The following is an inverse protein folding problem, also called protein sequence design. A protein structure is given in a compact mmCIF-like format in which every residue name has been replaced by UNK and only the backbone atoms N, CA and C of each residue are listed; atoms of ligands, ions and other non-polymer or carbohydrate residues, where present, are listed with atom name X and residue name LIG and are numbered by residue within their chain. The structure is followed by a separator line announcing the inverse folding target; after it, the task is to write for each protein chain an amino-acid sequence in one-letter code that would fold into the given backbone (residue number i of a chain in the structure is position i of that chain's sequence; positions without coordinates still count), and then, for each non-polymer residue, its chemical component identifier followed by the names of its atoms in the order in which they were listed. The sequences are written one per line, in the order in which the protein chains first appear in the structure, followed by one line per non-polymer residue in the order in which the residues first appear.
data_IF_502276836189
#
_entry.id   IF_502276836189
#
_cell.length_a   1.000
_cell.length_b   1.000
_cell.length_c   1.000
_cell.angle_alpha   90.00
_cell.angle_beta   90.00
_cell.angle_gamma   90.00
#
_symmetry.space_group_name_H-M   'P 1'
#
loop_
_entity.id
_entity.type
_entity.pdbx_description
1 polymer ?
#
# COMPACT_ATOMS: atom_id res chain seq x y z
N UNK A 1 -0.81 -9.53 34.13
CA UNK A 1 -2.17 -9.91 34.29
C UNK A 1 -2.99 -9.98 33.47
N UNK A 2 -3.11 -8.67 32.81
CA UNK A 2 -3.81 -7.71 32.13
C UNK A 2 -3.51 -8.55 30.20
N UNK A 3 -2.69 -9.05 29.94
CA UNK A 3 -2.12 -10.03 28.92
C UNK A 3 -2.98 -11.26 29.07
N UNK A 4 -2.78 -12.05 29.98
CA UNK A 4 -3.68 -13.42 30.16
C UNK A 4 -4.79 -13.21 29.97
N UNK A 5 -5.36 -12.39 30.97
CA UNK A 5 -6.82 -11.50 30.62
C UNK A 5 -7.58 -11.83 29.24
N UNK A 6 -6.46 -10.91 28.24
CA UNK A 6 -7.04 -10.62 27.00
C UNK A 6 -6.82 -12.03 26.40
N UNK A 7 -5.86 -12.97 26.12
CA UNK A 7 -6.24 -13.90 25.96
C UNK A 7 -7.08 -15.16 26.46
N UNK A 8 -7.38 -14.96 27.70
CA UNK A 8 -8.56 -15.88 28.19
C UNK A 8 -9.98 -15.41 27.82
N UNK A 9 -9.88 -14.10 27.48
CA UNK A 9 -11.42 -13.30 26.80
C UNK A 9 -11.43 -13.84 25.51
N UNK A 10 -10.03 -13.90 24.61
CA UNK A 10 -10.50 -14.41 23.16
C UNK A 10 -10.76 -15.74 23.20
N UNK A 11 -10.49 -16.98 24.43
CA UNK A 11 -10.96 -18.48 24.55
C UNK A 11 -11.99 -18.22 24.45
N UNK A 12 -12.40 -17.60 25.50
CA UNK A 12 -14.04 -17.64 26.14
C UNK A 12 -14.85 -16.85 24.86
N UNK A 13 -14.57 -15.82 23.99
CA UNK A 13 -15.21 -15.61 22.96
C UNK A 13 -15.48 -16.99 22.00
N UNK A 14 -14.40 -17.61 21.66
CA UNK A 14 -14.67 -18.71 20.72
C UNK A 14 -15.34 -19.53 21.14
N UNK A 15 -15.32 -20.30 22.78
CA UNK A 15 -15.63 -21.49 23.15
C UNK A 15 -17.14 -21.49 23.59
N UNK A 16 -17.91 -19.98 23.86
CA UNK A 16 -18.53 -19.91 24.42
C UNK A 16 -19.70 -18.52 23.78
N UNK A 17 -19.70 -18.39 22.70
CA UNK A 17 -20.50 -17.71 21.55
C UNK A 17 -21.46 -16.66 22.93
N UNK A 18 -22.61 -18.02 22.76
CA UNK A 18 -24.35 -17.32 22.85
C UNK A 18 -24.43 -16.91 24.24
N UNK A 19 -23.16 -17.06 25.39
CA UNK A 19 -22.98 -16.85 26.92
C UNK A 19 -22.70 -15.56 26.53
N UNK A 20 -22.14 -15.01 26.40
CA UNK A 20 -21.68 -13.53 25.32
C UNK A 20 -22.86 -12.37 24.61
N UNK A 21 -23.56 -13.50 23.49
CA UNK A 21 -24.68 -12.80 23.45
C UNK A 21 -25.78 -12.76 24.24
N UNK A 22 -25.76 -13.35 25.04
CA UNK A 22 -27.39 -13.37 26.02
C UNK A 22 -27.44 -12.47 27.04
N UNK A 23 -26.35 -11.85 27.20
CA UNK A 23 -26.13 -10.46 28.27
C UNK A 23 -25.35 -9.63 28.49
N UNK A 24 -25.27 -8.47 29.21
CA UNK A 24 -24.36 -7.10 29.10
C UNK A 24 -23.03 -7.36 29.20
N UNK A 25 -22.39 -8.53 29.02
CA UNK A 25 -21.11 -8.97 29.20
C UNK A 25 -20.49 -8.94 28.08
N UNK A 26 -20.97 -9.08 27.24
CA UNK A 26 -20.48 -8.95 25.24
C UNK A 26 -20.04 -6.99 25.22
N UNK A 27 -21.39 -6.37 25.64
CA UNK A 27 -21.17 -4.80 25.41
C UNK A 27 -19.93 -4.57 26.59
N UNK A 28 -20.34 -4.97 27.56
CA UNK A 28 -18.69 -4.44 28.63
C UNK A 28 -17.38 -4.61 28.29
N UNK A 29 -17.43 -5.99 27.80
CA UNK A 29 -15.99 -6.43 27.14
C UNK A 29 -15.61 -5.57 26.00
N UNK A 30 -16.42 -5.49 24.99
CA UNK A 30 -16.33 -4.20 23.88
C UNK A 30 -15.76 -2.82 24.63
N UNK A 31 -16.45 -2.37 25.43
CA UNK A 31 -16.24 -1.17 25.78
C UNK A 31 -14.49 -0.91 26.87
N UNK A 32 -14.50 -2.07 27.54
CA UNK A 32 -13.06 -2.28 28.66
C UNK A 32 -12.17 -2.29 26.90
N UNK A 33 -12.34 -3.19 26.36
CA UNK A 33 -11.39 -3.53 25.29
C UNK A 33 -10.93 -1.78 24.51
N UNK A 34 -12.13 -1.46 24.21
CA UNK A 34 -11.88 -0.23 23.52
C UNK A 34 -11.09 0.66 24.59
N UNK A 35 -11.40 1.12 25.42
CA UNK A 35 -10.55 1.85 26.45
C UNK A 35 -9.28 1.53 26.72
N UNK A 36 -8.98 0.51 26.89
CA UNK A 36 -7.86 -0.16 27.07
C UNK A 36 -6.99 0.29 25.57
N UNK A 37 -7.42 0.00 24.17
CA UNK A 37 -7.00 0.42 22.65
C UNK A 37 -6.82 1.81 22.86
N UNK A 38 -7.75 2.65 23.74
CA UNK A 38 -7.44 3.83 23.43
C UNK A 38 -5.80 4.97 24.34
N UNK A 39 -5.41 3.82 25.22
CA UNK A 39 -4.11 4.19 25.33
C UNK A 39 -2.92 3.97 24.89
N UNK A 40 -2.12 5.55 24.92
CA UNK A 40 -1.53 5.56 23.72
C UNK A 40 0.31 4.96 24.40
N UNK A 41 -0.15 4.59 25.46
CA UNK A 41 1.29 3.93 26.40
C UNK A 41 1.01 2.20 26.00
N UNK A 42 0.12 1.81 25.27
CA UNK A 42 -0.14 -0.02 25.63
C UNK A 42 0.72 -0.15 24.76
N UNK A 43 1.20 -1.18 25.73
CA UNK A 43 1.91 -2.48 25.31
C UNK A 43 1.64 -3.22 23.75
N UNK A 44 2.67 -3.10 23.12
CA UNK A 44 1.88 -3.70 21.85
C UNK A 44 1.47 -5.44 21.46
N UNK A 45 2.18 -5.95 22.80
CA UNK A 45 1.58 -7.32 22.65
C UNK A 45 -0.23 -7.40 23.39
N UNK A 46 -0.55 -6.62 24.07
CA UNK A 46 -1.40 -6.40 24.89
C UNK A 46 -2.36 -6.17 24.01
N UNK A 47 -1.82 -5.02 23.02
CA UNK A 47 -2.92 -4.38 21.83
C UNK A 47 -3.15 -5.65 21.10
N UNK A 48 -2.02 -6.42 20.71
CA UNK A 48 -2.81 -7.43 19.44
C UNK A 48 -3.47 -9.00 20.16
N UNK A 49 -3.29 -8.85 21.60
CA UNK A 49 -4.72 -10.00 22.12
C UNK A 49 -5.88 -9.43 22.10
N UNK A 50 -6.09 -8.14 22.97
CA UNK A 50 -6.80 -7.57 22.53
C UNK A 50 -7.72 -7.56 21.40
N UNK A 51 -6.90 -6.91 20.52
CA UNK A 51 -7.41 -7.08 18.51
C UNK A 51 -7.79 -8.69 18.50
N UNK A 52 -6.84 -9.40 18.52
CA UNK A 52 -7.53 -10.74 18.70
C UNK A 52 -8.42 -11.12 18.71
N UNK A 53 -9.07 -10.69 20.42
CA UNK A 53 -10.42 -10.51 21.09
C UNK A 53 -11.39 -9.99 20.10
N UNK A 54 -11.06 -8.55 19.48
CA UNK A 54 -12.45 -8.27 18.74
C UNK A 54 -12.05 -8.92 17.54
N UNK A 55 -11.48 -9.57 17.03
CA UNK A 55 -11.36 -10.08 15.90
C UNK A 55 -12.74 -11.55 16.09
N UNK A 56 -12.49 -12.14 17.25
CA UNK A 56 -13.39 -13.33 17.35
C UNK A 56 -15.25 -12.93 17.34
N UNK A 57 -14.94 -11.21 18.36
CA UNK A 57 -16.39 -10.97 18.39
C UNK A 57 -16.88 -10.54 17.01
N UNK A 58 -16.04 -10.29 16.15
CA UNK A 58 -16.67 -9.45 14.43
C UNK A 58 -17.02 -11.01 13.64
N UNK A 59 -16.34 -12.09 14.17
CA UNK A 59 -16.51 -12.97 13.11
C UNK A 59 -17.56 -13.84 13.99
N UNK A 60 -18.14 -13.78 14.99
CA UNK A 60 -19.30 -14.19 15.83
C UNK A 60 -20.24 -13.79 16.06
N UNK A 61 -19.81 -12.78 16.55
CA UNK A 61 -21.08 -11.78 17.22
C UNK A 61 -21.36 -10.34 16.58
N UNK A 62 -21.62 -10.49 15.51
CA UNK A 62 -21.43 -8.84 15.05
C UNK A 62 -22.27 -7.90 15.50
N UNK A 63 -23.42 -8.75 15.97
CA UNK A 63 -24.62 -7.63 17.00
C UNK A 63 -23.73 -6.99 18.02
N UNK A 64 -23.02 -7.08 18.53
CA UNK A 64 -21.86 -6.31 19.42
C UNK A 64 -20.87 -5.64 18.99
N UNK A 65 -20.65 -5.28 17.85
CA UNK A 65 -19.92 -4.45 17.02
C UNK A 65 -20.27 -3.34 15.89
N UNK A 66 -21.67 -2.40 16.45
CA UNK A 66 -22.56 -1.97 15.85
C UNK A 66 -21.73 -0.86 14.92
N UNK A 67 -22.07 -0.19 13.46
CA UNK A 67 -21.08 0.74 13.16
C UNK A 67 -21.18 1.74 13.73
N UNK A 68 -22.02 2.39 14.36
CA UNK A 68 -21.49 3.69 15.67
C UNK A 68 -20.30 3.35 16.64
N UNK A 69 -20.43 2.31 16.52
CA UNK A 69 -19.12 1.91 17.65
C UNK A 69 -17.36 2.62 17.43
N UNK A 70 -16.84 3.27 18.48
CA UNK A 70 -16.06 4.16 18.37
C UNK A 70 -14.65 3.25 18.03
N UNK A 71 -14.79 1.55 17.80
CA UNK A 71 -13.70 1.10 17.84
C UNK A 71 -13.33 1.34 16.29
N UNK A 72 -14.19 1.43 15.20
CA UNK A 72 -13.71 1.49 14.26
C UNK A 72 -12.69 2.50 13.15
N UNK A 73 -12.58 3.79 14.63
CA UNK A 73 -11.71 4.69 14.34
C UNK A 73 -10.69 4.69 14.57
N UNK A 74 -10.28 3.40 15.63
CA UNK A 74 -9.02 3.12 16.45
C UNK A 74 -8.36 2.20 15.46
N UNK A 75 -9.21 1.11 15.15
CA UNK A 75 -9.23 0.10 14.33
C UNK A 75 -8.19 0.57 13.02
N UNK A 76 -8.82 1.85 12.62
CA UNK A 76 -8.20 2.36 11.43
C UNK A 76 -6.78 2.99 11.59
N UNK A 77 -6.80 4.16 13.27
CA UNK A 77 -5.92 4.14 13.74
C UNK A 77 -4.54 3.31 13.04
N UNK A 78 -4.66 2.04 13.93
CA UNK A 78 -3.90 0.65 14.47
C UNK A 78 -3.17 0.44 13.02
N UNK A 79 -4.02 0.39 11.72
CA UNK A 79 -2.95 0.18 10.43
C UNK A 79 -2.05 1.09 10.35
N UNK A 80 -1.29 1.83 11.36
CA UNK A 80 -0.17 2.55 11.33
C UNK A 80 0.72 2.64 12.33
N UNK A 81 0.64 1.23 12.99
CA UNK A 81 1.17 0.94 14.01
C UNK A 81 2.47 0.57 13.95
N UNK A 82 3.16 0.53 15.18
CA UNK A 82 4.68 -0.09 14.33
C UNK A 82 5.45 -1.37 14.40
N UNK A 83 4.34 -2.23 15.07
CA UNK A 83 4.42 -3.59 14.78
C UNK A 83 3.51 -4.57 14.07
N UNK A 84 3.22 -5.17 12.80
CA UNK A 84 3.04 -5.93 12.10
C UNK A 84 1.54 -6.53 12.28
N UNK A 85 2.02 -7.81 13.49
CA UNK A 85 0.90 -8.31 13.92
C UNK A 85 -0.19 -7.45 14.46
N UNK A 86 -0.02 -6.39 15.05
CA UNK A 86 -0.91 -5.18 15.44
C UNK A 86 -1.75 -4.67 13.93
N UNK A 87 -0.97 -4.65 12.74
CA UNK A 87 -1.75 -3.86 11.72
C UNK A 87 -2.37 -4.78 11.09
N UNK A 88 -1.73 -6.19 11.09
CA UNK A 88 -2.77 -7.36 10.49
C UNK A 88 -3.88 -7.45 11.13
N UNK A 89 -4.35 -8.06 12.26
CA UNK A 89 -5.16 -8.12 12.78
C UNK A 89 -6.37 -6.87 12.88
N UNK A 90 -6.10 -5.77 12.91
CA UNK A 90 -6.56 -4.73 12.15
C UNK A 90 -7.23 -4.41 11.44
N UNK A 91 -6.20 -4.86 10.32
CA UNK A 91 -6.55 -4.56 8.29
C UNK A 91 -7.34 -6.06 8.20
N UNK A 92 -7.69 -7.18 8.84
CA UNK A 92 -8.48 -7.98 8.63
C UNK A 92 -9.91 -7.98 9.59
N UNK A 93 -9.91 -7.50 10.55
CA UNK A 93 -10.76 -6.73 10.86
C UNK A 93 -12.05 -5.88 10.19
N UNK A 94 -10.87 -5.15 9.65
CA UNK A 94 -11.55 -3.96 8.78
C UNK A 94 -11.65 -4.50 6.93
N UNK A 95 -10.92 -5.41 6.68
CA UNK A 95 -11.58 -6.16 5.62
C UNK A 95 -12.63 -6.89 5.95
N UNK A 96 -13.10 -7.88 7.06
CA UNK A 96 -13.88 -8.60 7.72
C UNK A 96 -15.30 -7.83 7.26
N UNK A 97 -15.16 -6.68 8.28
CA UNK A 97 -16.16 -5.42 7.81
C UNK A 97 -16.53 -5.13 6.10
N UNK A 98 -15.78 -4.40 5.73
CA UNK A 98 -16.01 -3.56 4.40
C UNK A 98 -16.80 -5.08 3.50
N UNK A 99 -15.95 -6.07 3.57
CA UNK A 99 -16.58 -6.97 2.55
C UNK A 99 -17.96 -7.29 2.54
N UNK A 100 -18.67 -7.17 4.04
CA UNK A 100 -20.40 -7.32 4.32
C UNK A 100 -20.89 -5.62 3.66
N UNK A 101 -19.87 -4.90 3.31
CA UNK A 101 -20.70 -3.54 2.76
C UNK A 101 -21.05 -3.86 0.93
N UNK A 102 -21.80 -2.85 0.73
CA UNK A 102 -21.61 -2.63 -1.34
C UNK A 102 -21.11 -1.37 -1.00
N UNK A 103 -19.63 -1.28 -1.51
CA UNK A 103 -19.33 -0.22 -2.20
C UNK A 103 -19.68 0.45 -3.06
N UNK A 104 -20.59 0.39 -3.92
CA UNK A 104 -21.44 1.25 -4.59
C UNK A 104 -22.61 2.33 -4.01
N UNK A 105 -23.06 1.86 -2.51
CA UNK A 105 -23.93 2.31 -2.09
C UNK A 105 -23.67 2.59 -0.67
N UNK A 106 -22.77 3.18 -0.20
CA UNK A 106 -21.83 3.31 1.27
C UNK A 106 -22.78 4.80 1.88
N UNK A 107 -22.95 5.46 1.20
CA UNK A 107 -24.05 6.54 1.68
C UNK A 107 -25.21 6.15 2.33
N UNK A 108 -25.62 5.56 1.58
CA UNK A 108 -27.24 4.89 2.52
C UNK A 108 -27.25 3.99 3.43
N UNK A 109 -26.02 3.42 3.92
CA UNK A 109 -25.70 2.28 4.51
C UNK A 109 -25.82 2.02 5.59
N UNK A 110 -25.31 3.43 6.25
CA UNK A 110 -25.30 3.76 7.82
C UNK A 110 -24.31 3.38 8.55
N UNK A 111 -23.48 3.03 7.56
CA UNK A 111 -22.02 2.09 7.46
C UNK A 111 -21.06 3.14 8.73
N UNK A 112 -19.74 2.61 9.20
CA UNK A 112 -19.15 3.27 9.99
C UNK A 112 -18.33 4.15 9.62
N UNK A 113 -17.92 3.73 7.62
CA UNK A 113 -17.01 4.77 6.90
C UNK A 113 -18.32 5.88 6.46
N UNK A 114 -19.68 5.58 6.37
CA UNK A 114 -20.45 6.60 6.21
C UNK A 114 -20.41 7.81 7.43
N UNK A 115 -20.72 7.46 8.52
CA UNK A 115 -20.60 7.60 9.96
C UNK A 115 -19.06 8.65 10.29
N UNK A 116 -18.08 8.65 9.19
CA UNK A 116 -16.77 8.87 9.72
C UNK A 116 -16.33 10.05 8.40
N UNK A 117 -16.56 10.90 7.91
CA UNK A 117 -16.35 11.37 6.72
C UNK A 117 -14.50 11.69 7.32
N UNK A 118 -13.36 11.05 5.65
CA UNK A 118 -12.55 11.27 5.83
C UNK A 118 -11.82 9.43 6.10
N UNK A 119 -12.68 8.77 6.68
CA UNK A 119 -12.14 7.44 6.74
C UNK A 119 -11.71 6.68 5.57
N UNK A 120 -12.38 6.68 4.50
CA UNK A 120 -12.06 6.47 3.34
C UNK A 120 -10.70 6.27 2.81
N UNK A 121 -10.04 8.07 2.91
CA UNK A 121 -8.71 8.33 2.47
C UNK A 121 -8.14 8.05 3.68
N UNK A 122 -8.13 8.16 4.79
CA UNK A 122 -7.60 7.60 6.09
C UNK A 122 -7.02 5.92 5.87
N UNK A 123 -7.86 5.13 5.65
CA UNK A 123 -7.37 3.72 5.46
C UNK A 123 -6.98 3.77 3.88
N UNK A 124 -7.12 4.68 3.30
CA UNK A 124 -6.36 4.43 1.70
C UNK A 124 -4.64 4.74 2.14
N UNK A 125 -4.15 6.33 2.55
CA UNK A 125 -3.17 6.34 3.54
C UNK A 125 -2.47 5.49 4.33
N UNK A 126 -3.13 4.88 5.49
CA UNK A 126 -2.74 3.76 6.19
C UNK A 126 -1.79 3.09 5.30
N UNK A 127 -2.71 1.94 4.72
CA UNK A 127 -2.59 1.05 3.90
C UNK A 127 -1.64 1.03 3.03
N UNK A 128 -1.39 2.53 2.25
CA UNK A 128 -0.14 3.12 1.52
C UNK A 128 1.35 2.80 1.87
N UNK A 129 0.85 3.31 3.71
CA UNK A 129 2.55 3.20 4.28
C UNK A 129 2.56 1.89 4.94
N UNK A 130 1.06 0.81 4.86
CA UNK A 130 2.06 -0.40 5.05
C UNK A 130 2.86 -1.21 3.71
N UNK A 131 2.77 -0.61 2.64
CA UNK A 131 3.28 -0.90 1.69
C UNK A 131 4.41 0.08 1.26
N UNK A 132 4.41 1.07 1.82
CA UNK A 132 5.90 1.92 1.66
C UNK A 132 6.69 1.64 3.00
N UNK A 133 6.91 0.58 2.98
CA UNK A 133 8.28 -0.26 4.12
C UNK A 133 9.95 -0.19 3.53
N UNK A 134 10.81 -0.35 3.72
CA UNK A 134 12.26 -0.70 3.86
C UNK A 134 12.25 -2.70 3.87
N UNK A 135 12.89 -3.43 2.77
CA UNK A 135 12.76 -4.51 2.38
C UNK A 135 13.40 -5.28 3.43
N UNK A 136 14.23 -4.70 4.78
CA UNK A 136 14.59 -5.20 6.42
C UNK A 136 13.28 -5.11 7.44
N UNK A 137 11.90 -4.66 7.40
CA UNK A 137 11.28 -4.13 7.96
C UNK A 137 9.34 -5.06 6.84
N UNK A 138 9.78 -5.40 6.02
CA UNK A 138 8.42 -6.20 5.23
C UNK A 138 8.67 -7.31 5.77
N UNK A 139 7.03 -7.16 5.65
CA UNK A 139 5.93 -8.79 6.12
C UNK A 139 5.24 -9.12 5.17
N UNK A 140 5.32 -9.76 4.17
CA UNK A 140 4.64 -10.17 3.56
C UNK A 140 3.10 -10.28 4.02
N UNK A 141 2.47 -10.95 5.07
CA UNK A 141 1.37 -10.96 4.89
C UNK A 141 0.64 -9.69 5.26
N UNK A 142 1.33 -8.45 6.12
CA UNK A 142 1.11 -7.39 6.14
C UNK A 142 0.47 -6.62 4.45
N UNK A 143 1.46 -6.91 3.47
CA UNK A 143 0.97 -6.33 2.44
C UNK A 143 0.30 -7.29 0.91
N UNK A 144 -0.33 -8.34 1.64
CA UNK A 144 -1.27 -8.93 1.08
C UNK A 144 -2.65 -8.42 1.45
N UNK A 145 -2.84 -7.91 2.85
CA UNK A 145 -3.73 -7.64 3.45
C UNK A 145 -4.36 -6.29 3.11
N UNK A 146 -3.05 -5.28 2.99
CA UNK A 146 -3.26 -3.78 2.44
C UNK A 146 -3.51 -4.24 1.31
N UNK A 147 -3.29 -4.76 0.53
CA UNK A 147 -3.58 -5.07 -1.22
C UNK A 147 -4.86 -5.24 -1.02
N UNK A 148 -5.28 -5.99 -0.35
CA UNK A 148 -6.71 -6.59 -0.61
C UNK A 148 -7.65 -5.39 0.05
N UNK A 149 -7.56 -4.78 0.86
CA UNK A 149 -7.80 -3.53 1.71
C UNK A 149 -8.35 -2.54 0.37
N UNK A 150 -6.78 -1.88 -0.19
CA UNK A 150 -6.84 -0.89 -1.07
C UNK A 150 -7.80 -1.69 -2.50
N UNK A 151 -7.91 -3.16 -2.91
CA UNK A 151 -8.56 -3.00 -3.88
C UNK A 151 -10.10 -3.47 -3.99
N UNK A 152 -10.64 -2.90 -2.33
CA UNK A 152 -11.84 -2.72 -2.01
C UNK A 152 -12.19 -1.28 -1.78
N UNK A 153 -11.48 -0.65 -1.14
CA UNK A 153 -11.24 1.13 -1.31
C UNK A 153 -11.56 1.23 -2.37
N UNK A 154 -10.23 1.41 -3.40
CA UNK A 154 -10.66 1.76 -4.68
C UNK A 154 -11.43 2.06 -5.09
N UNK A 155 -12.66 1.03 -5.17
CA UNK A 155 -14.06 1.04 -6.10
C UNK A 155 -15.05 2.33 -4.52
N UNK A 156 -15.10 1.81 -3.37
CA UNK A 156 -15.65 2.51 -2.38
C UNK A 156 -15.22 4.04 -2.68
N UNK A 157 -13.79 4.66 -2.96
CA UNK A 157 -13.90 5.55 -3.22
C UNK A 157 -14.02 6.06 -4.82
N UNK A 158 -14.34 5.41 -5.33
CA UNK A 158 -14.75 5.96 -7.08
C UNK A 158 -16.07 6.42 -7.07
N UNK A 159 -17.22 5.10 -6.26
CA UNK A 159 -18.36 5.26 -6.25
C UNK A 159 -18.69 6.75 -4.82
N UNK A 160 -17.84 6.80 -3.66
CA UNK A 160 -17.99 7.95 -3.23
C UNK A 160 -16.68 8.51 -2.96
N UNK A 161 -16.91 9.51 -3.51
CA UNK A 161 -15.33 9.96 -3.31
C UNK A 161 -15.79 11.49 -2.12
N UNK A 162 -17.04 11.96 -2.07
CA UNK A 162 -17.18 12.50 -1.19
C UNK A 162 -16.98 12.00 0.70
N UNK A 163 -16.48 10.82 1.01
CA UNK A 163 -16.28 10.34 2.21
C UNK A 163 -14.90 10.47 2.15
N UNK A 164 -14.28 10.99 1.35
CA UNK A 164 -12.72 10.98 0.78
C UNK A 164 -11.95 11.78 2.35
N UNK A 165 -12.63 13.13 2.05
CA UNK A 165 -12.24 14.39 3.01
C UNK A 165 -13.25 14.92 4.03
N UNK A 166 -12.95 15.64 5.08
CA UNK A 166 -13.80 15.91 5.61
C UNK A 166 -13.81 17.79 5.15
N UNK A 167 -15.38 17.97 5.46
CA UNK A 167 -15.41 19.41 5.50
C UNK A 167 -14.92 20.56 5.76
N UNK A 168 -14.42 20.20 6.68
CA UNK A 168 -12.98 21.62 6.76
C UNK A 168 -11.68 21.07 6.49
N UNK A 169 -11.60 20.21 5.66
CA UNK A 169 -10.11 20.23 5.13
C UNK A 169 -10.52 21.52 3.54
N UNK A 170 -11.22 22.16 3.53
CA UNK A 170 -11.28 23.13 2.31
C UNK A 170 -9.99 24.23 2.95
N UNK A 171 -8.85 24.44 2.16
CA UNK A 171 -8.05 25.02 2.42
C UNK A 171 -7.86 26.46 2.01
N UNK A 172 -8.42 27.23 2.75
CA UNK A 172 -8.29 28.66 2.53
C UNK A 172 -6.97 28.60 2.22
N UNK A 173 -6.05 29.58 0.99
CA UNK A 173 -4.62 29.68 0.87
C UNK A 173 -3.65 29.09 0.77
N UNK A 174 -4.23 28.81 -0.94
CA UNK A 174 -2.73 28.51 -1.74
C UNK A 174 -2.80 28.32 -2.94
N UNK A 175 -2.78 28.82 -4.12
CA UNK A 175 -3.26 28.29 -5.23
C UNK A 175 -3.82 27.22 -5.77
N UNK A 176 -5.14 26.68 -5.98
CA UNK A 176 -5.55 25.94 -7.09
C UNK A 176 -5.40 24.39 -6.30
N UNK A 177 -6.00 24.20 -5.18
CA UNK A 177 -7.06 22.68 -4.68
C UNK A 177 -7.99 22.44 -5.64
N UNK A 178 -8.17 22.48 -6.23
CA UNK A 178 -9.52 21.87 -6.76
C UNK A 178 -9.82 20.64 -6.32
N UNK A 179 -10.91 20.37 -5.63
CA UNK A 179 -10.85 18.73 -4.85
C UNK A 179 -9.97 17.75 -5.74
N UNK A 180 -8.71 17.24 -5.55
CA UNK A 180 -7.72 16.39 -6.12
C UNK A 180 -8.67 15.23 -6.02
N UNK A 181 -9.03 14.35 -6.95
CA UNK A 181 -9.40 13.39 -7.39
C UNK A 181 -8.87 11.99 -6.88
N UNK A 182 -9.57 11.34 -5.82
CA UNK A 182 -9.02 10.56 -4.19
C UNK A 182 -8.28 9.19 -5.19
N UNK A 183 -8.88 8.83 -6.32
CA UNK A 183 -8.44 7.62 -6.72
C UNK A 183 -6.80 8.25 -8.02
N UNK A 184 -7.25 9.59 -8.18
CA UNK A 184 -5.92 9.69 -8.75
C UNK A 184 -4.45 10.23 -7.84
N UNK A 185 -4.96 10.64 -6.21
CA UNK A 185 -3.99 10.75 -5.57
C UNK A 185 -3.88 9.31 -5.46
N UNK A 186 -4.79 8.05 -4.72
CA UNK A 186 -3.92 6.45 -4.29
C UNK A 186 -3.47 6.38 -5.48
N UNK A 187 -3.74 6.56 -6.96
CA UNK A 187 -2.81 5.93 -7.99
C UNK A 187 -1.45 6.36 -8.20
N UNK A 188 -1.55 7.93 -7.82
CA UNK A 188 -0.35 8.40 -7.80
C UNK A 188 0.79 8.06 -7.01
N UNK A 189 0.17 8.26 -5.30
CA UNK A 189 0.68 7.57 -4.45
C UNK A 189 1.35 6.56 -4.27
N UNK A 190 0.73 5.04 -4.94
CA UNK A 190 1.35 4.19 -5.12
C UNK A 190 2.24 3.66 -6.25
N UNK A 191 1.97 4.86 -7.29
CA UNK A 191 3.24 5.12 -8.51
C UNK A 191 4.73 5.70 -7.82
N UNK A 192 4.52 6.35 -6.89
CA UNK A 192 5.61 7.09 -5.88
C UNK A 192 6.36 5.81 -5.23
N UNK A 193 5.66 4.73 -4.63
CA UNK A 193 6.12 4.19 -3.96
C UNK A 193 6.72 2.92 -4.90
N UNK A 194 6.13 2.82 -5.80
CA UNK A 194 7.04 1.81 -6.83
C UNK A 194 8.48 1.90 -7.47
N UNK A 195 8.80 3.35 -6.99
CA UNK A 195 9.98 4.17 -7.29
C UNK A 195 11.23 2.84 -7.03
N UNK A 196 12.23 3.06 -7.21
CA UNK A 196 13.75 2.23 -7.54
C UNK A 196 14.28 1.96 -6.06
N UNK A 197 14.08 2.50 -4.74
CA UNK A 197 14.42 2.63 -3.69
C UNK A 197 14.61 0.74 -3.44
N UNK A 198 13.71 0.00 -3.36
CA UNK A 198 13.35 -1.63 -2.34
C UNK A 198 12.73 -2.28 -3.64
N UNK A 199 13.34 -3.39 -3.51
CA UNK A 199 12.68 -4.91 -4.22
C UNK A 199 10.95 -4.71 -3.83
N UNK A 200 11.09 -5.15 -2.62
CA UNK A 200 9.95 -6.11 -1.94
C UNK A 200 9.00 -4.85 -2.14
N UNK A 201 8.78 -3.84 -1.90
CA UNK A 201 7.72 -2.26 -2.04
C UNK A 201 7.07 -2.54 -3.47
N UNK A 202 7.92 -2.37 -4.08
CA UNK A 202 7.63 -2.22 -5.43
C UNK A 202 6.46 -3.47 -6.10
N UNK A 203 7.56 -4.42 -6.03
CA UNK A 203 6.75 -5.58 -6.12
C UNK A 203 5.17 -5.32 -5.00
N UNK A 204 5.17 -5.04 -4.04
CA UNK A 204 3.85 -5.16 -3.96
C UNK A 204 2.77 -4.22 -3.88
N UNK A 205 3.25 -3.31 -4.76
CA UNK A 205 2.56 -2.43 -5.53
C UNK A 205 2.24 -2.34 -6.73
N UNK A 206 2.86 -3.63 -7.78
CA UNK A 206 2.74 -4.61 -8.80
C UNK A 206 1.65 -5.83 -8.36
N UNK A 207 1.43 -6.05 -7.45
CA UNK A 207 0.48 -7.02 -6.57
C UNK A 207 -0.59 -6.20 -6.74
N UNK A 208 -0.43 -4.88 -5.91
CA UNK A 208 -1.46 -4.04 -5.88
C UNK A 208 -2.51 -3.76 -7.44
N UNK A 209 -1.87 -3.29 -8.08
CA UNK A 209 -2.05 -3.08 -9.49
C UNK A 209 -2.81 -4.32 -10.31
N UNK A 210 -1.89 -5.56 -10.19
CA UNK A 210 -2.64 -6.32 -10.61
C UNK A 210 -4.14 -6.97 -9.71
N UNK A 211 -4.47 -6.55 -8.61
CA UNK A 211 -5.35 -6.91 -7.39
C UNK A 211 -6.66 -5.73 -8.20
N UNK A 212 -6.13 -4.63 -8.57
CA UNK A 212 -7.03 -3.52 -9.63
C UNK A 212 -7.44 -4.23 -10.82
N UNK A 213 -6.77 -4.62 -11.29
CA UNK A 213 -7.00 -4.83 -12.61
C UNK A 213 -8.02 -6.09 -12.19
N UNK A 214 -8.10 -7.29 -10.94
CA UNK A 214 -8.74 -8.33 -11.36
C UNK A 214 -10.16 -7.72 -10.83
N UNK A 215 -10.23 -6.80 -10.01
CA UNK A 215 -11.29 -6.54 -9.44
C UNK A 215 -12.15 -5.92 -9.56
N UNK A 216 -11.62 -4.33 -10.42
CA UNK A 216 -12.34 -3.13 -10.66
C UNK A 216 -12.99 -3.51 -12.31
N UNK A 217 -13.57 -2.54 -12.51
CA UNK A 217 -14.11 -2.73 -13.74
C UNK A 217 -12.69 -1.42 -14.54
N UNK A 218 -12.91 -1.81 -15.83
CA UNK A 218 -11.92 -1.28 -17.16
C UNK A 218 -11.86 0.13 -17.37
N UNK A 219 -13.41 0.69 -17.35
CA UNK A 219 -13.32 2.21 -17.52
C UNK A 219 -13.11 2.89 -16.21
N UNK A 220 -13.33 2.60 -15.01
CA UNK A 220 -12.71 3.23 -14.31
C UNK A 220 -11.08 3.09 -13.94
N UNK A 221 -10.64 2.72 -14.51
CA UNK A 221 -8.98 2.41 -14.39
C UNK A 221 -8.49 3.15 -15.87
N UNK A 222 -9.19 3.08 -16.83
CA UNK A 222 -8.37 3.99 -17.98
C UNK A 222 -7.92 5.41 -17.47
N UNK A 223 -8.90 5.86 -16.58
CA UNK A 223 -7.84 7.34 -16.29
C UNK A 223 -6.31 7.44 -15.79
N UNK A 224 -6.24 6.23 -14.92
CA UNK A 224 -4.67 6.07 -14.31
C UNK A 224 -4.06 5.47 -15.04
N UNK A 225 -3.84 4.57 -16.16
CA UNK A 225 -3.20 4.08 -16.62
C UNK A 225 -1.57 4.69 -17.55
N UNK A 226 -2.00 5.66 -17.42
CA UNK A 226 -0.40 6.43 -17.76
C UNK A 226 0.21 6.21 -15.98
N UNK A 227 -0.22 6.28 -15.31
CA UNK A 227 0.56 6.65 -13.82
C UNK A 227 0.32 4.94 -12.99
N UNK A 228 -0.19 4.15 -13.82
CA UNK A 228 0.55 2.42 -13.81
C UNK A 228 1.54 1.90 -14.75
N UNK A 229 1.74 2.13 -16.01
CA UNK A 229 2.34 1.74 -16.74
C UNK A 229 3.74 2.66 -16.43
N UNK A 230 3.94 3.74 -16.27
CA UNK A 230 5.21 4.50 -15.88
C UNK A 230 6.35 3.96 -14.31
N UNK A 231 5.55 3.62 -13.83
CA UNK A 231 6.06 2.79 -12.61
C UNK A 231 6.46 0.34 -13.40
N UNK A 232 5.41 0.37 -14.08
CA UNK A 232 6.58 -1.30 -14.69
C UNK A 232 7.02 -1.17 -15.33
N UNK A 233 6.75 -0.37 -16.71
CA UNK A 233 7.55 0.18 -17.56
C UNK A 233 9.05 0.53 -17.10
N UNK A 234 9.06 1.23 -16.61
CA UNK A 234 10.56 1.72 -15.52
C UNK A 234 11.21 0.45 -14.82
N UNK A 235 10.54 -0.36 -14.32
CA UNK A 235 10.72 -1.91 -13.71
C UNK A 235 11.35 -2.65 -14.21
N UNK A 236 10.59 -3.02 -15.70
CA UNK A 236 11.24 -3.71 -17.11
C UNK A 236 12.50 -3.26 -17.52
N UNK A 237 12.89 -2.07 -17.81
CA UNK A 237 13.90 -1.56 -18.21
C UNK A 237 15.17 -1.47 -17.84
N UNK A 238 14.34 -1.01 -16.12
CA UNK A 238 16.13 -0.89 -15.10
C UNK A 238 15.99 -2.41 -15.44
N UNK A 239 15.63 -3.47 -15.05
CA UNK A 239 16.08 -4.58 -14.81
C UNK A 239 16.74 -5.38 -16.11
N UNK A 240 16.02 -5.19 -17.20
CA UNK A 240 16.96 -5.60 -18.46
C UNK A 240 18.28 -4.38 -18.61
N UNK A 241 18.27 -3.25 -18.23
CA UNK A 241 19.91 -2.50 -18.36
C UNK A 241 20.74 -3.29 -17.13
N UNK A 242 20.34 -3.95 -16.08
CA UNK A 242 21.19 -4.24 -15.33
C UNK A 242 21.75 -5.91 -15.42
N UNK A 243 21.36 -6.95 -16.26
CA UNK A 243 21.47 -7.83 -16.43
C UNK A 243 22.44 -8.42 -17.44
N UNK A 244 23.41 -9.22 -17.52
CA UNK A 244 24.43 -9.65 -18.45
C UNK A 244 23.87 -9.97 -19.66
N UNK A 245 24.34 -9.72 -20.69
CA UNK A 245 24.32 -10.29 -22.32
C UNK A 245 24.36 -12.32 -21.76
N UNK A 246 23.19 -12.86 -21.80
CA UNK A 246 23.67 -13.66 -22.28
C UNK A 246 22.34 -15.20 -20.86
N UNK A 247 21.65 -14.77 -20.09
CA UNK A 247 20.70 -15.37 -19.03
C UNK A 247 19.44 -15.02 -19.96
N UNK A 248 19.19 -16.21 -19.96
CA UNK A 248 17.17 -16.40 -20.29
C UNK A 248 16.47 -15.31 -19.64
N UNK A 249 16.07 -14.47 -20.28
CA UNK A 249 15.15 -13.43 -19.59
C UNK A 249 14.03 -13.30 -19.46
N UNK A 250 12.94 -14.19 -19.78
CA UNK A 250 11.97 -13.65 -19.10
C UNK A 250 11.40 -14.31 -18.33
N UNK A 251 11.90 -15.56 -17.48
CA UNK A 251 11.31 -15.78 -16.19
C UNK A 251 12.11 -15.02 -15.08
N UNK A 252 12.96 -13.99 -15.21
CA UNK A 252 13.27 -13.19 -13.78
C UNK A 252 11.86 -12.83 -13.19
N UNK A 253 11.54 -13.29 -12.10
CA UNK A 253 10.48 -12.30 -11.30
C UNK A 253 10.36 -10.61 -11.31
N UNK A 254 11.42 -9.85 -11.34
CA UNK A 254 11.47 -8.55 -12.16
C UNK A 254 10.87 -8.03 -13.10
N UNK A 255 10.93 -9.27 -14.16
CA UNK A 255 10.50 -8.20 -15.56
C UNK A 255 8.92 -9.53 -15.58
N UNK A 256 8.73 -10.75 -15.45
CA UNK A 256 7.70 -11.38 -15.87
C UNK A 256 6.55 -10.73 -15.10
N UNK A 257 6.51 -10.33 -13.52
CA UNK A 257 5.12 -9.75 -12.76
C UNK A 257 4.79 -8.16 -13.40
N UNK A 258 5.94 -7.29 -13.38
CA UNK A 258 5.18 -6.53 -14.76
C UNK A 258 4.80 -6.47 -15.74
N UNK A 259 5.21 -7.42 -16.46
CA UNK A 259 5.28 -7.83 -17.85
C UNK A 259 3.38 -8.09 -18.28
N UNK A 260 3.47 -9.17 -16.63
CA UNK A 260 1.65 -9.92 -16.84
C UNK A 260 0.82 -8.80 -16.46
N UNK A 261 1.48 -7.93 -15.34
CA UNK A 261 0.22 -7.07 -14.61
C UNK A 261 0.08 -6.07 -16.12
N UNK A 262 1.26 -5.57 -17.12
CA UNK A 262 0.97 -4.66 -18.24
C UNK A 262 -0.56 -5.75 -18.95
N UNK A 263 -0.45 -6.67 -19.61
CA UNK A 263 -0.91 -7.79 -20.32
C UNK A 263 -2.47 -7.11 -19.44
N UNK A 264 -2.41 -7.59 -18.05
CA UNK A 264 -3.69 -7.42 -17.66
C UNK A 264 -4.57 -6.03 -17.51
N UNK A 265 -3.87 -5.16 -17.71
CA UNK A 265 -4.46 -4.00 -17.62
C UNK A 265 -4.47 -3.53 -19.57
N UNK A 266 -3.82 -4.00 -20.56
CA UNK A 266 -4.56 -3.93 -21.94
C UNK A 266 -5.48 -5.04 -21.72
N UNK A 267 -5.97 -6.11 -21.36
CA UNK A 267 -7.19 -6.68 -21.70
C UNK A 267 -8.07 -6.37 -21.19
N UNK A 268 -8.11 -5.43 -19.82
CA UNK A 268 -9.05 -5.13 -18.94
C UNK A 268 -9.37 -3.49 -19.42
N UNK A 269 -8.59 -2.91 -19.90
CA UNK A 269 -8.81 -1.23 -20.18
C UNK A 269 -9.56 -1.37 -21.64
N UNK A 270 -9.01 -2.23 -22.80
CA UNK A 270 -8.90 -2.75 -23.98
C UNK A 270 -7.51 -1.74 -24.72
N UNK A 271 -7.19 -2.59 -25.33
CA UNK A 271 -6.05 -2.33 -26.26
C UNK A 271 -5.75 -1.46 -26.83
N UNK A 272 -6.75 -0.18 -27.28
CA UNK A 272 -6.65 1.01 -27.48
C UNK A 272 -6.41 2.23 -26.78
N UNK A 273 -6.72 2.08 -25.69
CA UNK A 273 -6.69 2.83 -24.54
C UNK A 273 -5.34 2.44 -24.08
N UNK A 274 -4.99 0.96 -23.90
CA UNK A 274 -3.81 0.92 -23.30
C UNK A 274 -2.57 1.31 -24.00
N UNK A 275 -2.85 1.57 -25.37
CA UNK A 275 -1.60 1.59 -26.30
C UNK A 275 -1.22 3.24 -26.53
N UNK A 276 -2.69 3.67 -26.18
CA UNK A 276 -2.90 5.01 -25.94
C UNK A 276 -1.49 5.73 -25.06
N UNK A 277 -1.99 5.15 -24.00
CA UNK A 277 -0.95 5.51 -22.71
C UNK A 277 0.23 5.17 -22.68
N UNK A 278 0.35 3.73 -22.81
CA UNK A 278 1.41 3.42 -23.46
C UNK A 278 2.67 4.71 -24.16
N UNK A 279 2.24 4.52 -25.16
CA UNK A 279 3.13 5.81 -26.27
C UNK A 279 3.24 6.85 -25.59
N UNK A 280 1.95 7.96 -24.70
CA UNK A 280 2.01 8.92 -23.85
C UNK A 280 3.19 9.02 -23.32
N UNK A 281 2.99 7.50 -22.02
CA UNK A 281 4.08 7.45 -21.01
C UNK A 281 5.53 7.37 -21.21
N UNK A 282 5.76 6.44 -22.91
CA UNK A 282 7.24 6.65 -23.24
C UNK A 282 7.55 8.18 -23.84
N UNK A 283 6.30 8.88 -24.56
CA UNK A 283 6.79 10.20 -24.77
C UNK A 283 7.52 10.62 -23.70
N UNK A 284 6.79 10.88 -22.80
CA UNK A 284 7.25 11.62 -21.43
C UNK A 284 8.61 11.53 -20.85
N UNK A 285 8.52 9.89 -20.93
CA UNK A 285 10.11 9.64 -20.52
C UNK A 285 11.14 9.96 -21.50
N UNK A 286 10.67 9.96 -23.15
CA UNK A 286 12.05 10.39 -23.76
C UNK A 286 11.73 11.86 -23.50
N UNK A 287 10.90 12.53 -23.76
CA UNK A 287 11.31 14.32 -23.33
C UNK A 287 12.14 14.64 -21.53
N UNK A 288 11.62 13.54 -20.86
CA UNK A 288 12.21 13.79 -19.47
C UNK A 288 13.55 13.64 -19.62
N UNK A 289 13.97 12.34 -20.12
CA UNK A 289 15.70 12.00 -20.59
C UNK A 289 16.26 13.34 -21.18
N UNK A 290 15.95 13.58 -22.11
CA UNK A 290 16.16 15.04 -22.84
C UNK A 290 16.55 16.03 -22.64
N UNK A 291 15.08 16.52 -21.98
CA UNK A 291 15.30 17.34 -20.76
C UNK A 291 16.60 17.37 -20.35
N UNK A 292 16.73 16.17 -19.47
CA UNK A 292 17.91 15.92 -18.24
C UNK A 292 19.44 16.47 -18.80
N UNK A 293 19.20 15.73 -19.67
CA UNK A 293 20.63 16.18 -21.21
C UNK A 293 21.12 17.65 -21.53
N UNK A 294 19.95 18.29 -21.97
CA UNK A 294 20.15 19.69 -22.21
C UNK A 294 20.11 20.56 -21.26
N UNK A 295 19.38 20.14 -19.66
CA UNK A 295 20.12 20.96 -18.66
C UNK A 295 21.23 20.50 -18.18
N UNK A 296 21.82 19.32 -18.10
CA UNK A 296 23.44 19.16 -17.57
C UNK A 296 24.29 19.44 -18.75
N UNK A 297 23.91 19.48 -20.05
CA UNK A 297 25.01 20.45 -20.91
C UNK A 297 24.58 21.63 -20.81
N UNK A 298 24.03 23.19 -20.51
CA UNK A 298 23.69 23.95 -20.03
C UNK A 298 24.33 24.23 -18.75
N UNK A 299 24.23 23.47 -18.12
CA UNK A 299 25.20 23.52 -16.35
C UNK A 299 26.66 23.41 -16.68
N UNK A 300 27.33 22.19 -17.90
CA UNK A 300 28.40 22.46 -18.14
C UNK A 300 29.27 23.71 -18.54
N UNK A 301 27.95 24.61 -19.40
CA UNK A 301 28.56 25.83 -19.66
C UNK A 301 28.71 27.12 -18.83
N UNK A 302 27.39 27.00 -18.21
CA UNK A 302 27.07 28.05 -17.44
C UNK A 302 27.90 27.43 -16.14
N UNK A 303 28.20 26.89 -15.22
CA UNK A 303 28.59 26.44 -14.03
C UNK A 303 29.45 25.36 -14.24
N UNK A 304 30.86 24.87 -14.30
CA UNK A 304 31.67 24.23 -14.48
C UNK A 304 32.16 23.10 -13.11
N UNK A 305 32.44 24.06 -12.39
CA UNK A 305 32.04 23.95 -10.67
C UNK A 305 31.53 22.53 -10.45
N UNK A 306 29.87 23.26 -10.53
CA UNK A 306 29.08 22.27 -10.22
C UNK A 306 29.19 20.40 -10.93
N UNK A 307 29.41 21.08 -11.80
CA UNK A 307 29.48 19.78 -13.36
C UNK A 307 30.83 19.37 -12.61
N UNK A 308 32.22 19.86 -12.60
CA UNK A 308 32.97 19.05 -11.89
C UNK A 308 32.59 18.10 -10.70
N UNK A 309 32.16 18.53 -9.69
CA UNK A 309 31.91 18.06 -8.02
C UNK A 309 30.67 16.89 -8.60
N UNK A 310 29.83 17.11 -9.67
CA UNK A 310 29.17 15.54 -10.41
C UNK A 310 29.91 14.86 -11.00
N UNK A 311 30.92 15.15 -11.87
CA UNK A 311 31.80 13.94 -11.98
C UNK A 311 32.72 13.16 -11.37
N UNK A 312 32.94 13.76 -10.45
CA UNK A 312 33.83 13.21 -8.91
C UNK A 312 32.83 12.35 -8.23
N UNK A 313 31.83 12.49 -7.76
CA UNK A 313 30.56 11.78 -6.94
C UNK A 313 30.43 11.10 -7.96
N UNK A 314 29.82 10.79 -9.11
CA UNK A 314 29.74 9.70 -10.32
C UNK A 314 30.87 8.93 -10.13
N UNK A 315 32.08 9.07 -10.29
CA UNK A 315 33.59 7.95 -10.17
C UNK A 315 33.29 7.99 -8.43
N UNK A 316 33.02 8.87 -7.23
CA UNK A 316 32.82 7.80 -6.60
C UNK A 316 32.33 6.75 -6.20
N UNK A 317 30.87 6.99 -6.78
CA UNK A 317 29.58 6.14 -6.23
C UNK A 317 30.13 4.40 -7.68
N UNK A 318 31.08 5.01 -8.73
CA UNK A 318 31.46 3.95 -9.28
C UNK A 318 32.48 2.74 -8.92
N UNK A 319 32.84 3.16 -8.04
CA UNK A 319 34.38 3.01 -7.26
C UNK A 319 33.81 1.72 -6.30
N UNK A 320 32.34 2.66 -5.55
CA UNK A 320 32.16 1.81 -4.38
C UNK A 320 31.35 0.41 -4.91
N UNK A 321 30.41 0.87 -6.28
CA UNK A 321 29.65 -0.49 -7.24
C UNK A 321 31.41 -0.87 -7.30
N UNK A 322 32.20 -0.77 -7.92
CA UNK A 322 33.12 -1.57 -7.89
C UNK A 322 33.52 -2.61 -6.46
N UNK A 323 34.22 -1.99 -5.71
CA UNK A 323 34.04 -2.41 -4.41
C UNK A 323 32.88 -3.32 -3.75
N UNK A 324 31.65 -2.82 -3.97
CA UNK A 324 30.64 -3.80 -3.55
C UNK A 324 30.62 -5.45 -4.49
N UNK A 325 30.79 -5.28 -5.39
CA UNK A 325 30.97 -6.21 -6.69
C UNK A 325 32.43 -7.21 -6.23
N UNK A 326 33.55 -6.46 -6.07
CA UNK A 326 34.52 -7.34 -5.10
C UNK A 326 33.94 -8.26 -4.03
N UNK A 327 33.29 -7.37 -3.15
CA UNK A 327 32.95 -8.03 -2.53
C UNK A 327 32.05 -9.42 -2.35
N UNK A 328 30.92 -9.07 -3.10
CA UNK A 328 29.78 -10.10 -3.69
C UNK A 328 30.26 -11.35 -4.24
N UNK A 329 31.39 -11.02 -4.74
CA UNK A 329 32.52 -11.75 -5.63
C UNK A 329 33.18 -12.87 -4.79
N UNK A 330 34.02 -12.38 -3.78
CA UNK A 330 34.52 -12.96 -2.69
C UNK A 330 33.63 -13.54 -1.43
N UNK A 331 32.83 -13.10 -1.65
CA UNK A 331 31.68 -14.02 -0.38
C UNK A 331 31.23 -15.17 -1.25
N UNK A 332 30.90 -14.89 -2.49
CA UNK A 332 30.16 -16.19 -3.33
C UNK A 332 30.94 -17.43 -3.43
N UNK A 333 32.24 -16.98 -4.08
CA UNK A 333 33.35 -17.97 -3.87
C UNK A 333 33.62 -19.06 -2.87
N UNK A 334 33.96 -17.92 -1.48
CA UNK A 334 33.99 -18.98 -0.23
C UNK A 334 32.63 -19.50 -0.03
N UNK A 335 31.22 -19.39 -0.13
CA UNK A 335 30.33 -20.95 0.07
C UNK A 335 30.45 -21.88 -1.12
N UNK A 336 31.06 -21.54 -1.96
CA UNK A 336 31.62 -22.38 -3.19
C UNK A 336 33.02 -23.61 -2.84
N UNK A 337 33.53 -23.09 -2.49
CA UNK A 337 34.68 -24.21 -1.96
C UNK A 337 34.84 -24.79 -1.00
N UNK A 338 33.35 -25.00 -0.22
CA UNK A 338 33.59 -25.92 0.81
C UNK A 338 31.62 -27.36 0.24
N UNK A 339 32.04 -27.30 -0.99
CA UNK A 339 31.42 -28.73 -1.10
C UNK A 339 32.42 -29.57 -1.61
#
# INVERSE_FOLDING_TARGET
MQKASAQLFGLFVDSRPDYIRGGSTGALLVASIADTLQDKSLDWELAYFNLTCVEKISNQLQSLLPDSHHIWPMLVTLLKHPHPPVMQVSSRIIYCKLSTLDASKLLDSGSFVASNPGSLHEMASNLCRQLDVEDSVFVEPTSLLAIKNLSWLFRAIRHSPELCYKEQDSPEDDGEIQKKDPCRWLMTRLSNIARPKDRRRRESVFKCFAAFAASCDGDDLVPYLELIIDPLDRAIREASNMSRHGDSHENDPRIALPKDVLQMFEEKCGTSNFLQAYVEVNKKVRHKRDKRKGDIAAEKVSNPGIAAKRKIAKQLREKERKKRRVNDHRHGVKNGSNR
#
